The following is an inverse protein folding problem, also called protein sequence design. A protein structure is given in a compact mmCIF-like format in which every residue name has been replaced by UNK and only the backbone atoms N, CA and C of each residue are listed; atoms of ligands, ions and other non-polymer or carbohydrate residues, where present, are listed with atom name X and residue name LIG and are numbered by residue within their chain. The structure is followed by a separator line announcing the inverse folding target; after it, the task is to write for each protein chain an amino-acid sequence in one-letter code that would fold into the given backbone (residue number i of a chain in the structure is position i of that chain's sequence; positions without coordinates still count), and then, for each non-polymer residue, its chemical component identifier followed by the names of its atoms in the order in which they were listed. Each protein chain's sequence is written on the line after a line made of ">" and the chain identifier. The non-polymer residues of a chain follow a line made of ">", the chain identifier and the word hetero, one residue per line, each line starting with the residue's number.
data_IF_502944523177
#
_entry.id   IF_502944523177
#
_cell.length_a   1.000
_cell.length_b   1.000
_cell.length_c   1.000
_cell.angle_alpha   90.00
_cell.angle_beta   90.00
_cell.angle_gamma   90.00
#
_symmetry.space_group_name_H-M   'P 1'
#
loop_
_entity.id
_entity.type
_entity.pdbx_description
1 polymer ?
#
# COMPACT_ATOMS: atom_id res chain seq x y z
N UNK A 1 -17.74 39.03 16.03
CA UNK A 1 -16.97 38.64 15.36
C UNK A 1 -16.71 37.35 15.65
N UNK A 2 -16.80 36.40 14.64
CA UNK A 2 -16.54 34.65 14.87
C UNK A 2 -14.78 34.33 14.54
N UNK A 3 -14.64 33.39 15.51
CA UNK A 3 -13.40 32.83 16.39
C UNK A 3 -13.04 31.72 15.39
N UNK A 4 -12.89 31.67 14.34
CA UNK A 4 -12.69 30.13 13.73
C UNK A 4 -11.52 29.25 14.75
N UNK A 5 -11.67 27.98 14.72
CA UNK A 5 -11.36 26.43 15.57
C UNK A 5 -9.96 26.18 15.14
N UNK A 6 -9.05 26.82 15.02
CA UNK A 6 -7.95 26.31 14.42
C UNK A 6 -7.06 25.10 15.08
N UNK A 7 -7.80 24.74 16.07
CA UNK A 7 -6.82 23.36 16.88
C UNK A 7 -7.93 22.17 16.74
N UNK A 8 -9.11 21.91 16.21
CA UNK A 8 -9.80 21.21 16.01
C UNK A 8 -9.71 20.31 15.00
N UNK A 9 -9.37 18.66 15.32
CA UNK A 9 -9.30 18.07 14.22
C UNK A 9 -10.14 16.58 14.69
N UNK A 10 -11.12 15.72 14.04
CA UNK A 10 -11.32 14.61 14.02
C UNK A 10 -10.53 13.66 14.43
N UNK A 11 -10.24 12.72 15.04
CA UNK A 11 -9.80 11.28 15.28
C UNK A 11 -9.61 10.64 13.97
N UNK A 12 -8.13 10.63 13.46
CA UNK A 12 -8.70 10.12 12.31
C UNK A 12 -8.68 8.18 12.10
N UNK A 13 -8.77 7.63 13.80
CA UNK A 13 -8.72 6.47 13.82
C UNK A 13 -10.17 6.02 14.37
N UNK A 14 -11.38 7.28 14.35
CA UNK A 14 -12.60 6.62 14.63
C UNK A 14 -13.92 6.41 13.16
N UNK A 15 -14.02 5.25 14.35
CA UNK A 15 -15.06 4.07 13.58
C UNK A 15 -16.64 4.33 13.52
N UNK A 16 -16.90 4.99 14.82
CA UNK A 16 -18.28 4.60 14.69
C UNK A 16 -18.98 5.29 13.49
N UNK A 17 -20.35 4.90 13.44
CA UNK A 17 -21.08 5.33 12.29
C UNK A 17 -20.95 4.64 10.82
N UNK A 18 -19.45 3.84 11.00
CA UNK A 18 -19.00 3.79 9.91
C UNK A 18 -19.45 1.64 9.76
N UNK A 19 -20.08 1.83 8.30
CA UNK A 19 -20.68 0.34 7.95
C UNK A 19 -19.44 -0.80 7.75
N UNK A 20 -19.30 -1.99 8.78
CA UNK A 20 -18.17 -2.76 8.26
C UNK A 20 -18.71 -3.88 7.13
N UNK A 21 -17.27 -3.89 6.54
CA UNK A 21 -17.38 -4.69 4.99
C UNK A 21 -16.59 -5.96 4.71
N UNK A 22 -16.57 -6.21 5.82
CA UNK A 22 -15.36 -7.47 5.82
C UNK A 22 -14.46 -7.20 5.50
N UNK A 23 -13.17 -8.01 5.45
CA UNK A 23 -11.83 -7.94 4.63
C UNK A 23 -11.59 -7.12 3.84
N UNK A 24 -12.29 -5.91 3.49
CA UNK A 24 -12.32 -4.75 2.89
C UNK A 24 -12.12 -3.57 4.04
N UNK A 25 -12.80 -3.65 4.96
CA UNK A 25 -12.68 -2.63 6.03
C UNK A 25 -13.68 -1.80 6.31
N UNK A 26 -13.73 -0.56 6.74
CA UNK A 26 -14.63 -0.18 6.79
C UNK A 26 -15.48 1.07 5.84
N UNK A 27 -16.42 1.37 5.93
CA UNK A 27 -17.04 2.60 4.96
C UNK A 27 -15.84 4.06 4.73
N UNK A 28 -15.23 4.22 4.06
CA UNK A 28 -14.36 5.54 4.34
C UNK A 28 -12.70 5.23 4.90
N UNK A 29 -12.76 3.72 4.78
CA UNK A 29 -11.66 3.28 5.47
C UNK A 29 -11.02 1.83 5.41
N UNK A 30 -10.83 1.39 4.00
CA UNK A 30 -10.50 0.33 3.36
C UNK A 30 -8.97 0.04 4.34
N UNK A 31 -8.81 -1.39 4.25
CA UNK A 31 -7.65 -2.37 5.04
C UNK A 31 -6.53 -2.70 4.43
N UNK A 32 -6.71 -2.47 2.38
CA UNK A 32 -6.37 -2.83 1.95
C UNK A 32 -4.57 -1.57 1.01
N UNK A 33 -5.15 -0.28 1.28
CA UNK A 33 -4.10 0.79 1.21
C UNK A 33 -3.24 0.67 2.50
N UNK A 34 -4.03 1.18 3.51
CA UNK A 34 -2.71 1.05 4.56
C UNK A 34 -1.73 -0.19 4.47
N UNK A 35 -2.23 -1.47 4.28
CA UNK A 35 -1.70 -2.77 3.91
C UNK A 35 -0.19 -2.58 3.25
N UNK A 36 -0.53 -1.91 1.92
CA UNK A 36 0.16 -1.74 0.84
C UNK A 36 0.94 -0.83 1.30
N UNK A 37 1.20 0.17 2.12
CA UNK A 37 2.35 0.67 2.95
C UNK A 37 3.63 -0.22 3.37
N UNK A 38 2.92 -1.04 4.20
CA UNK A 38 4.41 -1.88 4.64
C UNK A 38 5.11 -2.57 3.50
N UNK A 39 3.97 -3.32 2.74
CA UNK A 39 4.47 -4.27 1.52
C UNK A 39 5.11 -3.64 0.52
N UNK A 40 4.94 -2.29 0.36
CA UNK A 40 5.84 -1.28 -0.63
C UNK A 40 7.27 -1.00 -0.14
N UNK A 41 6.88 -0.88 1.04
CA UNK A 41 8.21 0.24 1.81
C UNK A 41 9.41 -0.86 1.82
N UNK A 42 9.08 -2.28 2.03
CA UNK A 42 9.84 -3.27 2.16
C UNK A 42 10.26 -3.67 0.52
N UNK A 43 9.58 -3.89 0.01
CA UNK A 43 9.49 -4.14 -1.47
C UNK A 43 10.73 -2.95 -2.10
N UNK A 44 10.83 -1.91 -1.66
CA UNK A 44 11.60 -0.75 -1.83
C UNK A 44 12.91 -0.96 -0.99
N UNK A 45 13.12 -0.50 0.27
CA UNK A 45 13.82 -0.80 1.27
C UNK A 45 15.26 -1.97 1.21
N UNK A 46 14.28 -3.23 1.15
CA UNK A 46 15.11 -4.20 1.15
C UNK A 46 16.05 -4.17 -0.61
N UNK A 47 15.43 -3.95 -1.50
CA UNK A 47 16.25 -3.93 -2.86
C UNK A 47 17.18 -2.06 -2.71
N UNK A 48 16.88 -1.37 -2.03
CA UNK A 48 17.99 -0.32 -1.70
C UNK A 48 19.30 -0.77 -0.85
N UNK A 49 19.23 -1.64 -0.16
CA UNK A 49 19.88 -2.38 1.02
C UNK A 49 20.87 -3.20 0.33
N UNK A 50 20.55 -4.14 -0.99
CA UNK A 50 20.98 -4.55 -1.86
C UNK A 50 21.76 -4.21 -2.86
N UNK A 51 21.51 -3.11 -3.50
CA UNK A 51 22.32 -2.34 -4.18
C UNK A 51 23.20 -1.95 -3.57
N UNK A 52 23.19 -1.06 -2.48
CA UNK A 52 24.29 -0.40 -1.61
C UNK A 52 25.41 -1.77 -0.72
N UNK A 53 24.71 -3.14 -1.03
CA UNK A 53 25.49 -3.72 -0.40
C UNK A 53 26.51 -4.22 -1.31
N UNK A 54 25.93 -4.12 -2.46
CA UNK A 54 26.52 -5.25 -3.93
C UNK A 54 27.83 -3.66 -4.29
N UNK A 55 27.08 -2.89 -4.48
CA UNK A 55 28.43 -1.67 -4.66
C UNK A 55 29.25 -1.41 -3.31
N UNK A 56 29.48 -1.52 -2.33
CA UNK A 56 30.09 -2.37 -1.38
C UNK A 56 30.53 -3.48 -0.77
N UNK A 57 30.67 -4.09 -1.94
CA UNK A 57 30.91 -5.48 -1.54
C UNK A 57 32.08 -6.39 -0.79
N UNK A 58 33.34 -5.01 -1.70
CA UNK A 58 34.88 -6.02 -0.73
C UNK A 58 34.77 -4.67 0.51
N UNK A 59 33.52 -4.27 1.27
CA UNK A 59 33.40 -3.77 2.43
C UNK A 59 32.69 -4.37 3.46
N UNK A 60 33.82 -4.47 4.94
CA UNK A 60 33.81 -5.25 5.73
C UNK A 60 31.45 -5.47 6.43
N UNK A 61 31.10 -4.44 6.16
CA UNK A 61 29.71 -3.56 6.74
C UNK A 61 28.37 -4.63 5.25
N UNK A 62 29.19 -5.07 4.29
CA UNK A 62 28.13 -4.86 3.24
C UNK A 62 27.76 -6.49 3.03
N UNK A 63 27.96 -7.59 3.47
CA UNK A 63 26.83 -9.00 4.44
C UNK A 63 26.65 -8.71 5.32
N UNK A 64 26.06 -7.44 6.32
CA UNK A 64 25.17 -7.53 7.27
C UNK A 64 24.43 -6.46 6.52
N UNK A 65 24.72 -6.01 5.25
CA UNK A 65 23.84 -5.00 4.91
C UNK A 65 22.48 -5.99 3.99
N UNK A 66 23.24 -7.00 3.02
CA UNK A 66 22.78 -7.70 2.45
C UNK A 66 21.86 -8.98 3.60
N UNK A 67 22.26 -9.20 4.39
CA UNK A 67 21.11 -9.66 5.38
C UNK A 67 20.19 -9.24 5.84
N UNK A 68 19.79 -7.59 6.19
CA UNK A 68 18.86 -6.94 6.12
C UNK A 68 18.32 -6.57 5.34
N UNK A 69 18.80 -6.53 4.21
CA UNK A 69 17.68 -6.64 2.86
C UNK A 69 17.41 -7.68 2.53
N UNK A 70 17.86 -8.49 2.72
CA UNK A 70 16.71 -10.24 2.58
C UNK A 70 15.82 -10.64 3.49
N UNK A 71 15.60 -10.37 4.93
CA UNK A 71 15.10 -9.99 6.02
C UNK A 71 13.81 -8.99 5.96
N UNK A 72 14.14 -7.72 5.02
CA UNK A 72 13.34 -6.48 5.24
C UNK A 72 12.19 -7.26 3.88
N UNK A 73 13.15 -8.34 3.02
CA UNK A 73 11.56 -8.29 2.27
C UNK A 73 11.23 -9.84 2.32
N UNK A 74 11.69 -10.28 3.55
CA UNK A 74 10.57 -11.50 4.09
C UNK A 74 9.74 -10.96 4.96
N UNK A 75 10.16 -9.82 5.39
CA UNK A 75 8.98 -9.09 6.21
C UNK A 75 7.96 -8.35 5.02
N UNK A 76 8.59 -8.22 4.01
CA UNK A 76 7.29 -7.50 3.02
C UNK A 76 6.66 -8.95 2.65
N UNK A 77 7.00 -9.84 2.20
CA UNK A 77 6.41 -10.99 1.68
C UNK A 77 5.24 -11.82 2.57
N UNK A 78 5.54 -11.73 3.73
CA UNK A 78 4.60 -11.79 4.82
C UNK A 78 3.76 -10.94 5.38
N UNK A 79 3.63 -9.40 4.88
CA UNK A 79 3.03 -8.20 4.83
C UNK A 79 2.05 -8.47 3.89
N UNK A 80 2.73 -8.81 2.72
CA UNK A 80 2.12 -8.54 1.71
C UNK A 80 0.42 -10.14 1.49
N UNK A 81 0.93 -11.05 2.43
CA UNK A 81 -0.56 -11.83 2.50
C UNK A 81 -1.34 -11.31 2.88
N UNK A 82 -1.65 -10.27 4.00
CA UNK A 82 -2.52 -9.45 4.01
C UNK A 82 -2.77 -8.65 2.96
N UNK A 83 -2.08 -7.60 2.56
CA UNK A 83 -2.26 -7.15 1.29
C UNK A 83 -3.10 -7.80 0.56
N UNK A 84 -2.53 -9.01 -0.21
CA UNK A 84 -3.56 -9.70 -1.57
C UNK A 84 -4.52 -10.11 -1.03
N UNK A 85 -5.19 -10.62 0.40
CA UNK A 85 -6.19 -10.70 0.83
C UNK A 85 -7.33 -10.15 0.58
N UNK A 86 -6.86 -8.67 1.13
CA UNK A 86 -8.26 -7.70 0.89
C UNK A 86 -7.65 -7.15 0.02
N UNK A 87 -7.01 -7.05 -1.18
CA UNK A 87 -7.08 -6.35 -2.34
C UNK A 87 -8.04 -7.77 -2.64
N UNK A 88 -8.05 -8.61 -2.83
CA UNK A 88 -8.88 -9.75 -3.61
C UNK A 88 -10.03 -9.82 -3.10
N UNK A 89 -10.38 -9.00 -1.87
CA UNK A 89 -11.89 -8.91 -1.76
C UNK A 89 -12.33 -7.68 -2.65
N UNK A 90 -11.46 -6.69 -2.18
CA UNK A 90 -11.70 -5.67 -2.97
C UNK A 90 -12.29 -6.07 -4.38
N UNK A 91 -11.28 -6.35 -4.94
CA UNK A 91 -11.82 -6.95 -6.63
C UNK A 91 -12.97 -7.78 -7.05
N UNK A 92 -12.64 -8.65 -5.88
CA UNK A 92 -14.23 -9.55 -6.18
C UNK A 92 -15.62 -9.01 -5.66
N UNK A 93 -16.05 -8.17 -4.68
CA UNK A 93 -16.72 -7.96 -4.31
C UNK A 93 -16.85 -6.45 -5.27
N UNK A 94 -16.37 -5.44 -5.18
CA UNK A 94 -16.44 -3.70 -5.49
C UNK A 94 -15.95 -3.72 -6.90
N UNK A 95 -15.24 -4.51 -7.91
CA UNK A 95 -15.12 -4.35 -9.75
C UNK A 95 -16.14 -4.88 -10.57
N UNK A 96 -16.94 -4.51 -10.60
CA UNK A 96 -18.07 -5.18 -11.99
C UNK A 96 -17.41 -5.50 -12.75
N UNK A 97 -17.92 -6.56 -13.62
CA UNK A 97 -16.63 -7.39 -15.06
C UNK A 97 -17.50 -5.74 -16.52
N UNK A 98 -16.42 -6.57 -17.39
CA UNK A 98 -16.89 -5.53 -18.35
C UNK A 98 -16.49 -3.71 -18.30
N UNK A 99 -16.20 -3.46 -16.96
CA UNK A 99 -15.42 -2.51 -17.21
C UNK A 99 -14.66 -1.89 -17.28
N UNK A 100 -14.05 -0.42 -17.62
CA UNK A 100 -12.76 -0.02 -17.47
C UNK A 100 -12.03 0.42 -16.61
N UNK A 101 -12.20 0.24 -15.62
CA UNK A 101 -12.12 -0.18 -13.69
C UNK A 101 -11.55 -1.02 -13.49
N UNK A 102 -12.42 -2.17 -13.82
CA UNK A 102 -11.74 -3.97 -13.88
C UNK A 102 -10.53 -4.20 -14.50
N UNK A 103 -10.38 -3.61 -15.70
CA UNK A 103 -9.54 -3.75 -16.59
C UNK A 103 -8.13 -3.52 -16.02
N UNK A 104 -8.14 -1.56 -15.15
CA UNK A 104 -7.04 -1.32 -14.83
C UNK A 104 -6.57 -1.91 -13.09
N UNK A 105 -7.72 -2.45 -12.57
CA UNK A 105 -7.37 -3.61 -11.38
C UNK A 105 -7.11 -4.30 -11.62
N UNK A 106 -7.01 -5.69 -13.01
CA UNK A 106 -7.28 -6.71 -13.52
C UNK A 106 -5.58 -6.15 -13.56
N UNK A 107 -4.73 -5.04 -14.13
CA UNK A 107 -3.77 -4.93 -14.73
C UNK A 107 -2.70 -4.69 -13.63
N UNK A 108 -3.39 -3.66 -12.34
CA UNK A 108 -2.68 -3.87 -11.19
C UNK A 108 -2.34 -5.40 -10.50
N UNK A 109 -3.13 -6.26 -10.25
CA UNK A 109 -3.64 -7.18 -9.61
C UNK A 109 -2.15 -8.14 -10.37
N UNK A 110 -2.42 -8.64 -11.55
CA UNK A 110 -1.57 -8.92 -12.28
C UNK A 110 0.25 -8.89 -12.33
N UNK A 111 0.50 -7.53 -11.99
CA UNK A 111 1.56 -7.02 -12.01
C UNK A 111 2.02 -7.61 -10.29
N UNK A 112 0.98 -7.35 -9.40
CA UNK A 112 1.20 -7.58 -8.02
C UNK A 112 1.52 -9.16 -7.94
N UNK A 113 0.69 -9.92 -8.66
CA UNK A 113 1.06 -10.99 -9.25
C UNK A 113 2.54 -11.90 -9.37
N UNK A 114 3.24 -11.22 -10.35
CA UNK A 114 3.91 -11.08 -11.00
C UNK A 114 5.61 -10.68 -10.02
N UNK A 115 5.37 -9.95 -9.33
CA UNK A 115 5.93 -8.97 -8.57
C UNK A 115 6.27 -10.55 -7.02
N UNK A 116 4.78 -10.86 -6.59
CA UNK A 116 5.27 -12.23 -5.86
C UNK A 116 5.83 -13.37 -6.02
N UNK A 117 5.69 -13.73 -7.37
CA UNK A 117 6.63 -14.76 -8.16
C UNK A 117 8.14 -14.14 -7.75
N UNK A 118 8.20 -13.46 -8.63
CA UNK A 118 10.29 -12.71 -8.16
C UNK A 118 10.54 -12.36 -7.25
N UNK A 119 9.49 -11.92 -5.81
CA UNK A 119 9.90 -11.90 -4.64
C UNK A 119 10.23 -13.51 -3.92
N UNK A 120 9.60 -14.63 -4.30
CA UNK A 120 9.28 -15.65 -3.94
C UNK A 120 10.23 -16.54 -4.53
N UNK A 121 10.85 -16.53 -5.94
CA UNK A 121 12.16 -16.77 -6.21
C UNK A 121 13.48 -15.84 -5.52
N UNK A 122 13.42 -14.89 -5.19
CA UNK A 122 14.30 -13.93 -4.43
C UNK A 122 14.35 -14.43 -3.30
N UNK A 123 13.67 -14.97 -2.57
CA UNK A 123 13.62 -15.41 -1.27
C UNK A 123 14.33 -16.72 -1.07
N UNK A 124 13.85 -17.72 -1.51
CA UNK A 124 13.79 -19.24 -2.01
C UNK A 124 15.67 -19.27 -2.30
N UNK A 125 15.89 -18.55 -3.30
CA UNK A 125 17.61 -18.11 -3.96
C UNK A 125 18.24 -17.82 -2.28
N UNK A 126 18.10 -16.78 -1.99
CA UNK A 126 18.81 -16.53 -0.49
C UNK A 126 18.47 -17.13 0.38
N UNK A 127 17.69 -18.13 0.65
CA UNK A 127 17.54 -18.49 1.81
C UNK A 127 17.60 -20.23 1.84
N UNK A 128 17.37 -20.69 0.57
CA UNK A 128 16.84 -22.35 0.43
C UNK A 128 17.81 -22.72 -1.00
N UNK A 129 18.77 -21.78 -1.55
CA UNK A 129 19.12 -22.80 -2.68
C UNK A 129 20.46 -23.00 -1.78
N UNK A 130 21.47 -23.99 -2.95
CA UNK A 130 22.87 -24.74 -2.67
C UNK A 130 22.62 -25.39 -1.34
N UNK A 131 21.63 -25.75 -1.07
CA UNK A 131 21.04 -27.00 -0.15
C UNK A 131 20.66 -26.86 1.01
N UNK A 132 20.90 -25.38 1.27
CA UNK A 132 19.90 -24.88 2.13
C UNK A 132 20.13 -23.94 3.11
N UNK A 133 21.84 -23.46 2.73
CA UNK A 133 22.78 -22.72 2.91
C UNK A 133 21.80 -21.28 2.87
N UNK A 134 22.31 -20.48 3.81
CA UNK A 134 22.18 -19.22 3.78
C UNK A 134 22.67 -18.27 2.88
N UNK A 135 22.75 -17.00 2.14
CA UNK A 135 23.30 -16.93 1.27
C UNK A 135 23.59 -15.25 1.62
N UNK A 136 25.24 -15.00 2.02
CA UNK A 136 25.30 -14.45 3.38
C UNK A 136 26.00 -13.09 2.53
N UNK A 137 26.56 -13.07 1.25
CA UNK A 137 27.56 -12.36 0.71
C UNK A 137 26.19 -11.71 -0.90
N UNK A 138 26.71 -10.65 -1.32
CA UNK A 138 25.84 -9.80 -2.14
C UNK A 138 26.66 -10.48 -3.29
N UNK A 139 25.55 -10.94 -4.44
CA UNK A 139 25.40 -11.43 -5.94
C UNK A 139 24.75 -10.80 -7.09
N UNK A 140 25.29 -10.96 -7.97
CA UNK A 140 24.67 -10.44 -9.25
C UNK A 140 23.02 -10.76 -9.47
N UNK A 141 23.03 -12.23 -9.21
CA UNK A 141 21.69 -12.80 -9.44
C UNK A 141 20.78 -11.91 -8.34
N UNK A 142 21.25 -11.93 -6.85
CA UNK A 142 20.50 -11.54 -5.73
C UNK A 142 19.75 -10.17 -6.52
N UNK A 143 21.19 -9.38 -6.53
CA UNK A 143 20.93 -8.32 -6.84
C UNK A 143 20.07 -7.76 -7.97
N UNK A 144 20.00 -8.39 -9.03
CA UNK A 144 18.72 -8.45 -10.32
C UNK A 144 17.36 -8.48 -9.75
N UNK A 145 17.64 -9.97 -8.99
CA UNK A 145 15.79 -10.12 -8.55
C UNK A 145 15.52 -9.03 -7.93
N UNK A 146 16.22 -8.27 -6.88
CA UNK A 146 16.29 -7.52 -6.16
C UNK A 146 15.59 -6.12 -6.96
N UNK A 147 16.41 -5.73 -8.23
CA UNK A 147 15.98 -4.66 -8.77
C UNK A 147 14.62 -4.84 -9.52
N UNK A 148 14.49 -5.90 -9.98
CA UNK A 148 13.31 -6.75 -10.30
C UNK A 148 12.14 -6.26 -9.40
N UNK A 149 12.10 -7.01 -8.61
CA UNK A 149 11.06 -6.76 -7.50
C UNK A 149 10.34 -5.19 -6.82
N UNK A 150 11.50 -4.02 -6.99
CA UNK A 150 11.38 -2.58 -6.91
C UNK A 150 10.83 -1.97 -8.13
N UNK A 151 11.39 -2.38 -9.57
CA UNK A 151 10.52 -1.88 -10.51
C UNK A 151 9.38 -2.53 -10.69
N UNK A 152 9.17 -3.71 -10.07
CA UNK A 152 7.57 -4.15 -10.50
C UNK A 152 6.42 -3.63 -9.21
N UNK A 153 6.85 -3.73 -7.88
CA UNK A 153 5.94 -2.72 -7.02
C UNK A 153 5.59 -1.24 -7.34
N UNK A 154 7.22 -0.53 -8.04
CA UNK A 154 7.07 0.48 -7.98
C UNK A 154 5.87 0.65 -9.17
N UNK A 155 5.64 -0.34 -10.34
CA UNK A 155 4.53 -0.13 -11.58
C UNK A 155 3.48 -0.50 -11.13
N UNK A 156 3.38 -1.63 -9.99
CA UNK A 156 2.19 -2.40 -9.43
C UNK A 156 1.61 -0.81 -8.71
N UNK A 157 2.70 0.08 -7.92
CA UNK A 157 1.93 1.07 -6.86
C UNK A 157 1.51 2.40 -7.52
N UNK A 158 2.18 2.56 -8.86
CA UNK A 158 1.69 3.19 -10.16
C UNK A 158 0.55 3.29 -10.82
N UNK A 159 0.15 2.33 -10.74
CA UNK A 159 -1.50 1.44 -10.94
C UNK A 159 -2.09 1.70 -10.10
N UNK A 160 -1.70 0.94 -8.76
CA UNK A 160 -2.88 1.60 -7.59
C UNK A 160 -2.77 2.42 -7.65
N UNK A 161 -2.16 3.67 -7.38
CA UNK A 161 -2.46 4.85 -7.40
C UNK A 161 -3.29 5.31 -8.13
N UNK A 162 -3.43 4.60 -9.62
CA UNK A 162 -4.58 4.99 -10.62
C UNK A 162 -5.60 5.06 -10.28
N UNK A 163 -5.54 3.54 -9.88
CA UNK A 163 -7.31 3.42 -9.36
C UNK A 163 -7.60 4.18 -8.15
N UNK A 164 -6.81 4.37 -7.63
CA UNK A 164 -7.49 4.91 -6.40
C UNK A 164 -7.67 6.94 -6.89
N UNK A 165 -6.39 7.81 -7.54
CA UNK A 165 -6.46 9.39 -7.49
C UNK A 165 -7.74 8.85 -8.97
N UNK A 166 -7.10 8.72 -10.06
CA UNK A 166 -8.02 9.05 -11.37
C UNK A 166 -9.35 8.19 -11.72
N UNK A 167 -9.37 7.23 -10.75
CA UNK A 167 -10.95 6.51 -10.86
C UNK A 167 -11.95 6.51 -9.51
N UNK A 168 -11.39 7.31 -8.43
CA UNK A 168 -12.17 7.42 -7.09
C UNK A 168 -12.66 5.81 -6.73
N UNK A 169 -11.78 5.00 -6.69
CA UNK A 169 -12.12 3.47 -6.58
C UNK A 169 -11.92 3.28 -4.75
N UNK A 170 -13.47 3.21 -4.99
CA UNK A 170 -13.19 2.82 -3.45
C UNK A 170 -12.80 3.76 -2.55
N UNK A 171 -12.97 5.31 -2.94
CA UNK A 171 -12.68 6.03 -2.32
C UNK A 171 -14.35 7.15 -1.32
N UNK A 172 -14.53 7.57 -0.28
CA UNK A 172 -16.10 8.67 -0.15
C UNK A 172 -15.56 9.47 -1.03
N UNK A 173 -16.04 10.04 -2.29
CA UNK A 173 -15.74 11.40 -2.50
C UNK A 173 -16.62 12.38 -1.65
N UNK A 174 -15.96 13.74 -1.19
CA UNK A 174 -16.89 14.60 -0.25
C UNK A 174 -17.47 15.37 -1.46
N UNK A 175 -18.43 15.63 -0.64
CA UNK A 175 -19.64 16.62 -1.75
C UNK A 175 -18.80 18.04 -1.70
N UNK A 176 -19.78 19.19 -1.92
CA UNK A 176 -19.66 20.24 -1.21
C UNK A 176 -20.05 20.13 -0.22
N UNK A 177 -18.87 20.48 0.61
CA UNK A 177 -18.80 19.89 2.42
C UNK A 177 -18.37 20.82 3.18
N UNK A 178 -18.97 21.00 4.14
CA UNK A 178 -19.18 22.13 4.70
C UNK A 178 -17.55 22.26 5.77
N UNK A 179 -16.69 21.05 5.82
CA UNK A 179 -15.40 21.17 6.27
C UNK A 179 -14.57 22.22 5.44
N UNK A 180 -15.00 22.23 3.83
CA UNK A 180 -14.12 23.35 3.19
C UNK A 180 -14.41 24.37 3.34
N UNK A 181 -15.79 24.97 4.53
CA UNK A 181 -16.04 26.32 4.34
C UNK A 181 -15.99 26.98 5.66
N UNK A 182 -15.18 28.16 5.80
CA UNK A 182 -15.05 29.15 7.49
C UNK A 182 -16.08 28.08 8.54
N UNK A 183 -16.10 27.72 9.25
CA UNK A 183 -17.08 27.17 10.24
C UNK A 183 -16.87 27.12 11.60
N UNK A 184 -17.63 27.61 12.53
CA UNK A 184 -17.14 27.30 14.48
C UNK A 184 -17.89 26.16 14.90
N UNK A 185 -18.73 25.65 14.12
CA UNK A 185 -19.10 24.35 14.54
C UNK A 185 -18.54 23.41 14.38
N UNK A 186 -18.67 22.10 14.93
CA UNK A 186 -17.62 21.15 14.15
C UNK A 186 -18.74 20.22 12.98
N UNK A 187 -18.19 20.93 12.11
CA UNK A 187 -18.89 20.36 10.69
C UNK A 187 -18.20 19.28 9.56
N UNK A 188 -18.34 18.51 10.77
CA UNK A 188 -17.69 17.08 10.35
C UNK A 188 -18.81 16.49 9.84
N UNK A 189 -19.20 16.57 8.28
CA UNK A 189 -20.32 15.80 7.51
C UNK A 189 -19.63 14.42 7.25
N UNK A 190 -19.97 13.73 7.44
CA UNK A 190 -19.51 12.23 6.69
C UNK A 190 -20.30 12.63 5.57
N UNK A 191 -19.84 11.73 4.12
CA UNK A 191 -20.70 11.78 3.13
C UNK A 191 -22.22 11.15 3.44
N UNK A 192 -22.34 10.03 4.83
CA UNK A 192 -23.95 10.01 5.66
C UNK A 192 -24.25 10.53 6.62
N UNK A 193 -23.31 11.62 6.88
CA UNK A 193 -24.13 12.98 8.09
C UNK A 193 -25.08 13.47 7.12
N UNK A 194 -26.00 13.81 7.65
CA UNK A 194 -26.95 15.00 7.34
C UNK A 194 -26.13 16.12 7.16
N UNK A 195 -26.58 16.73 6.27
CA UNK A 195 -26.15 18.36 6.22
C UNK A 195 -26.53 19.36 6.98
N UNK A 196 -25.63 20.08 7.80
CA UNK A 196 -26.50 20.72 8.86
C UNK A 196 -26.99 21.98 8.14
N UNK A 197 -27.83 22.43 9.08
CA UNK A 197 -28.90 23.55 8.18
C UNK A 197 -28.07 24.07 7.90
N UNK A 198 -28.09 24.90 6.55
CA UNK A 198 -28.14 26.28 6.33
C UNK A 198 -28.25 27.08 7.28
N UNK A 199 -27.39 28.14 8.12
CA UNK A 199 -27.83 29.11 7.98
C UNK A 199 -27.79 30.34 7.46
N UNK A 200 -28.86 30.58 6.86
CA UNK A 200 -29.11 32.03 6.04
C UNK A 200 -28.59 33.35 6.68
N UNK A 201 -27.84 34.12 5.97
CA UNK A 201 -27.43 35.07 6.93
C UNK A 201 -28.59 36.26 7.16
#
# INVERSE_FOLDING_TARGET
>A
MTVARYFSFKPGLSLKGRKFKGLRGFAGKPFHPPLTDVTVGAYVIGPVFDVIAFLGKDSSWSGDLFKAGGWVILAGAISSLATILTGFMDWLRSTPKGTQARRMVNAHAWTMVLTSVFVLVNLWYRFLAEGGEYYESPDLVALLLSVIVAGLVTLGGTLGGGIVYDWGFNVEVAKDHPVWHPSETNDYVHPHDEPAPRVEP
#
